data_IF_379994202176
#
_entry.id   IF_379994202176
#
_cell.length_a   1.000
_cell.length_b   1.000
_cell.length_c   1.000
_cell.angle_alpha   90.00
_cell.angle_beta   90.00
_cell.angle_gamma   90.00
#
_symmetry.space_group_name_H-M   'P 1'
#
loop_
_entity.id
_entity.type
_entity.pdbx_description
1 polymer ?
#
# COMPACT_ATOMS: atom_id res chain seq x y z
N UNK A 1 4.03 -45.80 -9.47
CA UNK A 1 4.43 -44.36 -10.01
C UNK A 1 4.17 -43.47 -8.79
N UNK A 2 4.78 -42.55 -7.82
CA UNK A 2 4.81 -41.50 -6.83
C UNK A 2 4.39 -40.52 -7.23
N UNK A 3 3.46 -40.03 -7.30
CA UNK A 3 3.46 -38.29 -7.54
C UNK A 3 4.41 -37.71 -6.49
N UNK A 4 5.01 -36.61 -7.04
CA UNK A 4 5.70 -35.63 -6.35
C UNK A 4 4.75 -34.53 -6.19
N UNK A 5 4.48 -34.44 -4.59
CA UNK A 5 3.82 -33.08 -4.45
C UNK A 5 4.44 -32.26 -4.64
N UNK A 6 3.66 -31.20 -5.44
CA UNK A 6 3.83 -29.72 -5.37
C UNK A 6 4.38 -29.32 -4.40
N UNK A 7 5.05 -28.46 -3.91
CA UNK A 7 5.11 -27.57 -2.45
C UNK A 7 4.54 -26.34 -3.49
N UNK A 8 3.96 -25.53 -3.34
CA UNK A 8 3.30 -24.35 -3.47
C UNK A 8 4.54 -23.60 -3.01
N UNK A 9 5.59 -22.95 -2.82
CA UNK A 9 6.06 -22.40 -1.84
C UNK A 9 4.63 -21.05 -1.63
N UNK A 10 4.78 -20.87 0.18
CA UNK A 10 4.05 -19.64 0.48
C UNK A 10 4.77 -18.59 -0.04
N UNK A 11 4.18 -17.51 -1.22
CA UNK A 11 3.99 -16.47 -1.20
C UNK A 11 3.48 -15.75 -0.27
N UNK A 12 4.11 -14.77 0.64
CA UNK A 12 3.34 -14.37 1.87
C UNK A 12 1.71 -13.69 1.20
N UNK A 13 0.88 -14.43 1.95
CA UNK A 13 -0.21 -13.73 1.50
C UNK A 13 -1.20 -13.18 2.14
N UNK A 14 -0.13 -12.19 3.22
CA UNK A 14 0.01 -11.01 4.28
C UNK A 14 1.62 -10.54 4.20
N UNK A 15 1.65 -9.17 4.36
CA UNK A 15 2.49 -8.48 4.53
C UNK A 15 2.40 -7.52 5.51
N UNK A 16 3.15 -7.62 6.86
CA UNK A 16 3.32 -7.04 7.63
C UNK A 16 3.33 -5.41 7.25
N UNK A 17 2.81 -4.21 6.65
CA UNK A 17 2.56 -3.50 5.83
C UNK A 17 3.12 -2.31 7.02
N UNK A 18 4.22 -1.51 7.16
CA UNK A 18 4.88 -0.75 8.03
C UNK A 18 4.21 0.54 6.80
N UNK A 19 4.58 1.98 7.68
CA UNK A 19 3.71 2.95 6.51
C UNK A 19 4.64 3.05 5.20
N UNK A 20 5.89 3.01 4.98
CA UNK A 20 6.81 2.80 4.12
C UNK A 20 6.73 2.08 2.95
N UNK A 21 6.03 0.38 3.44
CA UNK A 21 5.73 -0.53 2.29
C UNK A 21 4.01 -0.27 1.70
N UNK A 22 3.02 0.69 2.53
CA UNK A 22 1.80 1.24 2.26
C UNK A 22 2.30 2.16 1.42
N UNK A 23 3.33 2.91 2.09
CA UNK A 23 3.50 4.32 0.30
C UNK A 23 4.27 4.15 -0.29
N UNK A 24 5.23 2.82 -0.91
CA UNK A 24 5.11 2.45 -2.00
C UNK A 24 4.39 1.85 -2.85
N UNK A 25 3.44 1.03 -2.15
CA UNK A 25 1.99 0.54 -2.87
C UNK A 25 1.38 2.05 -3.62
N UNK A 26 1.27 2.90 -2.93
CA UNK A 26 0.38 4.06 -3.43
C UNK A 26 1.68 4.29 -4.28
N UNK A 27 2.42 4.31 -4.63
CA UNK A 27 3.27 5.36 -5.40
C UNK A 27 3.64 3.83 -6.74
N UNK A 28 3.75 2.59 -6.44
CA UNK A 28 3.49 1.69 -7.58
C UNK A 28 2.11 2.39 -8.19
N UNK A 29 0.84 1.86 -8.08
CA UNK A 29 -0.13 2.20 -8.42
C UNK A 29 -0.08 3.29 -9.29
N UNK A 30 0.14 4.88 -8.66
CA UNK A 30 -0.04 5.72 -9.39
C UNK A 30 1.39 5.61 -10.49
N UNK A 31 2.29 5.08 -10.40
CA UNK A 31 3.28 4.83 -11.73
C UNK A 31 2.83 3.51 -12.70
N UNK A 32 2.15 2.82 -12.38
CA UNK A 32 1.91 1.57 -13.13
C UNK A 32 0.27 2.73 -14.12
N UNK A 33 -0.01 3.36 -13.24
CA UNK A 33 -1.40 4.04 -14.00
C UNK A 33 -0.82 5.31 -14.82
N UNK A 34 0.87 5.52 -15.03
CA UNK A 34 1.48 6.89 -15.85
C UNK A 34 0.64 7.91 -15.31
N UNK A 35 0.48 8.07 -13.81
CA UNK A 35 0.30 9.65 -13.75
C UNK A 35 0.87 10.40 -12.74
N UNK A 36 1.39 11.71 -13.43
CA UNK A 36 2.34 12.44 -12.71
C UNK A 36 1.71 12.70 -11.31
N UNK A 37 2.60 13.07 -10.12
CA UNK A 37 2.97 13.04 -9.20
C UNK A 37 1.58 14.54 -9.09
N UNK A 38 1.42 15.94 -9.59
CA UNK A 38 0.50 16.79 -9.55
C UNK A 38 -0.78 16.41 -10.14
N UNK A 39 -1.42 15.34 -11.40
CA UNK A 39 -2.56 15.47 -11.39
C UNK A 39 -2.75 13.71 -10.69
N UNK A 40 -2.17 13.28 -9.99
CA UNK A 40 -2.28 12.41 -9.01
C UNK A 40 -2.64 12.97 -7.41
N UNK A 41 -2.34 14.56 -7.44
CA UNK A 41 -2.54 14.87 -6.27
C UNK A 41 -3.46 15.83 -6.46
N UNK A 42 -4.35 16.25 -7.19
CA UNK A 42 -5.21 16.98 -7.60
C UNK A 42 -6.56 16.02 -8.10
N UNK A 43 -6.33 14.76 -8.14
CA UNK A 43 -7.03 13.84 -8.57
C UNK A 43 -7.63 13.47 -7.18
N UNK A 44 -6.89 12.96 -5.70
CA UNK A 44 -6.95 12.97 -4.78
C UNK A 44 -7.29 14.03 -3.94
N UNK A 45 -7.27 15.41 -4.71
CA UNK A 45 -7.85 16.32 -3.62
C UNK A 45 -6.71 16.70 -2.89
N UNK A 46 -5.76 16.70 -2.72
CA UNK A 46 -4.65 16.79 -2.01
C UNK A 46 -3.16 17.85 -2.48
N UNK A 47 -1.80 17.85 -1.26
CA UNK A 47 -1.47 18.74 -2.05
C UNK A 47 -0.36 17.65 -2.39
N UNK A 48 0.14 18.63 -3.28
CA UNK A 48 1.35 17.27 -4.05
C UNK A 48 2.62 17.06 -2.89
N UNK A 49 2.82 18.04 -2.13
CA UNK A 49 4.00 17.37 -0.96
C UNK A 49 2.87 16.26 0.22
N UNK A 50 2.25 16.28 0.35
CA UNK A 50 1.45 15.02 1.24
C UNK A 50 1.20 14.24 0.40
N UNK A 51 0.97 13.74 -1.46
CA UNK A 51 1.32 12.27 -1.89
C UNK A 51 2.84 12.34 -1.81
N UNK A 52 3.42 13.24 -2.09
CA UNK A 52 5.19 12.81 -1.52
C UNK A 52 5.49 12.12 -0.67
N UNK A 53 4.74 12.39 0.55
CA UNK A 53 5.09 12.41 1.61
C UNK A 53 4.43 11.31 2.26
N UNK A 54 3.05 10.66 1.72
CA UNK A 54 2.53 9.51 1.38
C UNK A 54 3.08 8.61 1.20
N UNK A 55 3.81 8.84 -0.07
CA UNK A 55 4.86 7.89 -0.90
C UNK A 55 5.97 7.48 -0.16
N UNK A 56 7.13 8.09 0.58
CA UNK A 56 8.05 7.77 1.41
C UNK A 56 7.39 7.12 2.07
N UNK A 57 6.19 7.12 3.29
CA UNK A 57 5.91 6.63 4.44
C UNK A 57 6.07 7.45 5.43
N UNK A 58 6.11 8.77 5.25
CA UNK A 58 6.37 10.04 6.35
C UNK A 58 5.30 9.87 7.48
N UNK A 59 5.64 9.33 8.58
CA UNK A 59 4.97 9.39 9.57
C UNK A 59 3.95 10.60 10.55
N UNK A 60 4.79 12.02 9.92
CA UNK A 60 3.73 12.77 10.13
C UNK A 60 2.32 13.71 9.22
N UNK A 61 2.24 12.54 7.78
CA UNK A 61 1.00 12.46 7.57
C UNK A 61 0.00 11.86 8.33
N UNK A 62 -1.32 12.66 8.41
CA UNK A 62 -2.30 11.75 8.91
C UNK A 62 -2.67 10.77 8.35
N UNK A 63 -3.74 9.67 9.10
CA UNK A 63 -3.87 8.27 8.68
C UNK A 63 -5.16 8.79 8.16
N UNK A 64 -5.74 9.62 8.09
CA UNK A 64 -6.73 10.03 7.08
C UNK A 64 -6.47 10.28 5.83
N UNK A 65 -5.35 11.16 5.73
CA UNK A 65 -4.74 11.09 4.15
C UNK A 65 -4.25 10.38 3.49
N UNK A 66 -3.39 9.18 3.92
CA UNK A 66 -3.01 7.98 3.91
C UNK A 66 -4.13 6.85 3.34
N UNK A 67 -5.23 7.05 4.06
CA UNK A 67 -6.51 5.91 3.70
C UNK A 67 -7.35 6.72 2.22
N UNK A 68 -7.62 7.61 2.09
CA UNK A 68 -7.55 8.50 1.36
C UNK A 68 -6.95 8.46 -0.10
N UNK A 69 -5.25 8.17 -0.45
CA UNK A 69 -4.82 7.51 -1.35
C UNK A 69 -5.11 6.11 -1.42
N UNK A 70 -5.02 5.75 -0.35
CA UNK A 70 -5.32 4.29 -0.76
C UNK A 70 -6.42 3.92 -0.90
N UNK A 71 -7.62 4.89 -0.94
CA UNK A 71 -8.93 4.61 -1.54
C UNK A 71 -8.88 4.93 -2.77
N UNK A 72 -8.40 6.31 -3.02
CA UNK A 72 -8.39 6.39 -4.29
C UNK A 72 -7.57 5.89 -5.77
N UNK A 73 -6.69 5.05 -5.06
CA UNK A 73 -5.86 4.28 -6.00
C UNK A 73 -6.38 2.88 -5.90
N UNK A 74 -7.36 2.60 -5.52
CA UNK A 74 -8.21 0.82 -5.11
C UNK A 74 -7.43 0.07 -4.28
N UNK A 75 -6.79 0.53 -3.75
CA UNK A 75 -5.75 -0.32 -2.55
C UNK A 75 -6.56 -1.01 -1.07
N UNK A 76 -6.97 -1.87 -1.24
CA UNK A 76 -7.60 -3.07 -0.05
C UNK A 76 -6.59 -2.57 0.85
N UNK A 77 -7.03 -2.45 2.32
CA UNK A 77 -6.23 -2.70 3.41
C UNK A 77 -7.35 -3.62 4.07
N UNK A 78 -6.64 -4.90 4.58
CA UNK A 78 -7.10 -6.11 5.36
C UNK A 78 -6.47 -6.06 6.24
N UNK A 79 -7.51 -6.06 8.17
CA UNK A 79 -6.45 -5.90 9.09
C UNK A 79 -7.15 -7.08 9.48
N UNK A 80 -6.06 -7.88 10.45
CA UNK A 80 -6.35 -9.08 10.95
C UNK A 80 -5.62 -9.08 12.46
N UNK A 81 -6.23 -9.34 13.79
CA UNK A 81 -6.24 -9.39 14.89
C UNK A 81 -4.66 -11.01 14.65
N UNK A 82 -3.86 -10.16 14.98
CA UNK A 82 -2.56 -11.03 15.37
C UNK A 82 -2.53 -12.10 16.69
N UNK A 83 -3.49 -13.57 17.00
CA UNK A 83 -3.25 -14.18 18.21
C UNK A 83 -2.00 -14.17 18.57
N UNK A 84 -1.84 -13.39 19.53
CA UNK A 84 -0.45 -13.26 20.14
C UNK A 84 -0.24 -14.50 21.69
N UNK A 85 -0.67 -15.93 21.19
CA UNK A 85 -0.58 -17.09 22.02
C UNK A 85 0.62 -16.23 23.14
N UNK A 86 0.17 -15.77 24.03
CA UNK A 86 1.02 -15.59 25.38
C UNK A 86 1.73 -16.70 26.20
#
# INVERSE_FOLDING_TARGET
MKGKQIVIADKPNHIQAGLVELGQMVRHCRTKNRLKIKDAADLLGMSVTTLIRIEKGDQGVSSGNLFKALQGFGIRLDIHESESTS
#
